data_IF_157947218370
#
_entry.id   IF_157947218370
#
_cell.length_a   1.000
_cell.length_b   1.000
_cell.length_c   1.000
_cell.angle_alpha   90.00
_cell.angle_beta   90.00
_cell.angle_gamma   90.00
#
_symmetry.space_group_name_H-M   'P 1'
#
loop_
_entity.id
_entity.type
_entity.pdbx_description
1 polymer ?
#
# COMPACT_ATOMS: atom_id res chain seq x y z
N UNK A 1 -16.81 -9.39 -21.31
CA UNK A 1 -17.23 -8.00 -21.05
C UNK A 1 -18.39 -7.76 -20.57
N UNK A 2 -19.55 -8.67 -20.59
CA UNK A 2 -20.69 -8.59 -19.62
C UNK A 2 -20.82 -8.29 -18.34
N UNK A 3 -19.47 -8.98 -17.64
CA UNK A 3 -19.44 -8.49 -16.15
C UNK A 3 -18.43 -7.68 -15.71
N UNK A 4 -17.63 -7.00 -16.34
CA UNK A 4 -17.27 -5.52 -16.55
C UNK A 4 -18.54 -4.45 -16.80
N UNK A 5 -19.27 -4.73 -17.86
CA UNK A 5 -20.33 -3.53 -17.94
C UNK A 5 -21.26 -3.79 -17.10
N UNK A 6 -21.68 -4.78 -16.02
CA UNK A 6 -22.46 -5.01 -15.08
C UNK A 6 -21.75 -4.60 -13.61
N UNK A 7 -20.43 -4.54 -13.69
CA UNK A 7 -20.18 -4.09 -12.39
C UNK A 7 -19.88 -2.29 -12.93
N UNK A 8 -19.84 -1.84 -13.51
CA UNK A 8 -20.16 -0.08 -13.78
C UNK A 8 -21.59 0.63 -14.18
N UNK A 9 -22.44 -0.87 -14.28
CA UNK A 9 -23.52 -0.05 -15.13
C UNK A 9 -25.01 -0.40 -13.83
N UNK A 10 -24.34 -1.30 -13.06
CA UNK A 10 -25.51 -1.88 -11.90
C UNK A 10 -25.28 -1.14 -10.51
N UNK A 11 -26.03 -0.23 -9.69
CA UNK A 11 -26.15 0.01 -8.56
C UNK A 11 -25.37 -0.31 -7.52
N UNK A 12 -25.42 -2.17 -7.64
CA UNK A 12 -24.52 -2.91 -6.80
C UNK A 12 -23.38 -2.61 -7.55
N UNK A 13 -22.73 -2.69 -8.74
CA UNK A 13 -20.96 -2.72 -9.08
C UNK A 13 -20.89 -1.65 -9.12
N UNK A 14 -21.29 -0.63 -8.99
CA UNK A 14 -20.63 0.81 -8.64
C UNK A 14 -20.72 1.01 -6.83
N UNK A 15 -21.74 -0.10 -6.03
CA UNK A 15 -21.17 0.13 -4.60
C UNK A 15 -20.00 -1.30 -4.66
N UNK A 16 -19.63 -1.90 -5.31
CA UNK A 16 -18.71 -3.30 -4.88
C UNK A 16 -17.37 -2.30 -5.00
N UNK A 17 -17.23 -1.88 -6.50
CA UNK A 17 -16.09 -0.47 -7.32
C UNK A 17 -15.65 0.25 -6.17
N UNK A 18 -16.76 1.14 -5.25
CA UNK A 18 -16.51 2.07 -4.08
C UNK A 18 -15.19 0.98 -3.23
N UNK A 19 -15.87 -0.14 -2.56
CA UNK A 19 -15.11 -0.83 -1.66
C UNK A 19 -13.95 -1.29 -1.76
N UNK A 20 -13.80 -1.72 -3.51
CA UNK A 20 -12.71 -1.70 -4.34
C UNK A 20 -11.82 -0.71 -4.23
N UNK A 21 -12.12 0.51 -4.63
CA UNK A 21 -11.20 0.81 -4.80
C UNK A 21 -10.85 1.81 -3.04
N UNK A 22 -11.31 1.78 -1.50
CA UNK A 22 -10.84 2.08 -0.51
C UNK A 22 -9.77 1.03 -0.31
N UNK A 23 -10.16 -0.48 -0.24
CA UNK A 23 -9.59 -1.21 0.27
C UNK A 23 -7.78 -1.38 -0.88
N UNK A 24 -8.05 -0.78 -2.03
CA UNK A 24 -6.76 -0.38 -2.68
C UNK A 24 -5.96 1.20 -2.27
N UNK A 25 -6.80 2.10 -1.66
CA UNK A 25 -6.19 3.20 -0.88
C UNK A 25 -5.77 2.80 -0.03
N UNK A 26 -6.06 1.96 0.94
CA UNK A 26 -5.79 1.24 2.13
C UNK A 26 -4.53 0.51 2.31
N UNK A 27 -4.23 -0.34 1.22
CA UNK A 27 -3.26 -1.53 0.70
C UNK A 27 -2.32 -0.64 0.71
N UNK A 28 -2.05 0.65 -0.44
CA UNK A 28 -1.37 1.72 -0.81
C UNK A 28 -0.84 2.22 0.91
N UNK A 29 -1.37 2.67 1.61
CA UNK A 29 -1.38 3.83 2.41
C UNK A 29 -0.54 2.88 3.40
N UNK A 30 -1.27 1.20 4.11
CA UNK A 30 -0.06 0.61 4.82
C UNK A 30 0.95 0.52 3.73
N UNK A 31 1.34 0.25 2.65
CA UNK A 31 2.22 -0.40 2.36
C UNK A 31 3.66 0.66 2.53
N UNK A 32 2.84 2.23 2.50
CA UNK A 32 3.90 3.64 2.30
C UNK A 32 4.11 3.45 4.16
N UNK A 33 3.39 3.37 5.01
CA UNK A 33 3.65 3.78 5.65
C UNK A 33 4.50 2.58 6.83
N UNK A 34 4.26 1.26 6.46
CA UNK A 34 4.92 -0.05 6.88
C UNK A 34 6.66 0.36 6.30
N UNK A 35 6.69 0.56 4.98
CA UNK A 35 8.05 0.85 4.03
C UNK A 35 8.64 2.47 4.82
N UNK A 36 8.15 3.34 5.48
CA UNK A 36 7.86 4.37 5.62
C UNK A 36 9.16 3.94 7.14
N UNK A 37 7.95 3.39 8.12
CA UNK A 37 8.67 2.74 9.31
C UNK A 37 9.63 1.88 9.40
N UNK A 38 10.35 0.74 8.35
CA UNK A 38 11.30 0.04 7.84
C UNK A 38 12.87 1.24 7.64
N UNK A 39 12.34 2.53 7.28
CA UNK A 39 13.48 2.99 6.74
C UNK A 39 13.86 3.60 7.61
N UNK A 40 12.85 4.16 9.02
CA UNK A 40 13.12 5.12 10.42
C UNK A 40 13.78 3.95 11.12
N UNK A 41 13.42 2.74 11.51
CA UNK A 41 13.89 2.17 12.34
C UNK A 41 15.53 1.58 11.91
N UNK A 42 15.22 1.59 10.96
CA UNK A 42 17.24 1.58 10.45
C UNK A 42 18.06 2.17 11.20
N UNK A 43 18.26 2.56 12.41
CA UNK A 43 19.22 2.72 13.37
C UNK A 43 20.46 2.99 12.64
N UNK A 44 20.75 4.64 12.58
CA UNK A 44 21.86 5.37 11.99
C UNK A 44 23.26 4.22 12.53
N UNK A 45 23.06 4.05 13.72
CA UNK A 45 24.01 3.33 14.19
C UNK A 45 24.37 1.81 13.32
N UNK A 46 23.56 1.34 12.53
CA UNK A 46 24.17 0.02 12.29
C UNK A 46 24.69 0.26 10.82
N UNK A 47 24.44 1.57 10.81
CA UNK A 47 25.21 1.95 8.97
C UNK A 47 26.71 2.35 9.50
N UNK A 48 27.05 2.46 10.70
CA UNK A 48 28.49 3.36 11.68
C UNK A 48 28.86 1.90 11.83
N UNK A 49 28.60 0.32 12.30
CA UNK A 49 28.78 -0.42 12.54
C UNK A 49 29.41 -1.64 11.44
N UNK A 50 29.09 -1.40 10.11
CA UNK A 50 29.28 -1.96 9.09
C UNK A 50 30.26 -1.15 8.38
N UNK A 51 31.19 -0.20 8.52
CA UNK A 51 31.92 0.25 8.58
C UNK A 51 33.31 0.64 9.02
N UNK A 52 34.47 -0.72 8.61
CA UNK A 52 35.84 -0.65 9.17
C UNK A 52 36.21 0.15 9.92
N UNK A 53 36.79 0.58 11.13
CA UNK A 53 37.51 1.60 11.58
C UNK A 53 38.81 1.46 11.10
N UNK A 54 39.16 2.27 10.03
CA UNK A 54 40.86 2.34 9.78
C UNK A 54 41.42 3.60 10.34
#
# INVERSE_FOLDING_TARGET
MQMLIDLFSTDYGLMSLAVIVILIAMWIWFTILFLGKIRLGEDPEQAKQALPKS
#
